data_IF_907429516053
#
_entry.id   IF_907429516053
#
_cell.length_a   1.000
_cell.length_b   1.000
_cell.length_c   1.000
_cell.angle_alpha   90.00
_cell.angle_beta   90.00
_cell.angle_gamma   90.00
#
_symmetry.space_group_name_H-M   'P 1'
#
loop_
_entity.id
_entity.type
_entity.pdbx_description
1 polymer ?
#
# COMPACT_ATOMS: atom_id res chain seq x y z
N UNK A 1 -11.57 4.03 7.70
CA UNK A 1 -10.55 3.92 8.78
C UNK A 1 -10.23 1.85 8.43
N UNK A 2 -9.11 1.43 8.96
CA UNK A 2 -9.15 -0.05 9.09
C UNK A 2 -10.37 -0.63 10.06
N UNK A 3 -10.59 -1.80 9.46
CA UNK A 3 -11.38 -3.05 10.35
C UNK A 3 -10.64 -2.32 11.73
N UNK A 4 -12.11 -2.41 12.80
CA UNK A 4 -11.95 -2.59 13.96
C UNK A 4 -11.24 -1.19 14.80
N UNK A 5 -11.49 -0.21 13.78
CA UNK A 5 -10.80 1.56 14.16
C UNK A 5 -11.54 2.39 14.37
N UNK A 6 -11.81 3.54 15.00
CA UNK A 6 -13.01 4.28 15.26
C UNK A 6 -12.48 5.74 14.35
N UNK A 7 -10.89 5.63 14.07
CA UNK A 7 -10.13 6.67 13.38
C UNK A 7 -9.47 6.16 12.07
N UNK A 8 -9.09 7.06 11.13
CA UNK A 8 -7.95 6.97 10.18
C UNK A 8 -6.94 7.63 10.07
N UNK A 9 -5.91 7.29 10.49
CA UNK A 9 -4.48 8.38 9.89
C UNK A 9 -4.59 8.62 8.53
N UNK A 10 -4.07 10.03 8.48
CA UNK A 10 -4.50 10.43 7.21
C UNK A 10 -2.83 10.35 6.30
N UNK A 11 -3.09 11.00 5.13
CA UNK A 11 -1.59 11.29 4.70
C UNK A 11 -1.19 10.02 3.62
N UNK A 12 -1.65 10.06 2.29
CA UNK A 12 -1.47 9.02 1.38
C UNK A 12 -0.15 9.34 -0.09
N UNK A 13 0.57 10.71 0.73
CA UNK A 13 1.63 11.40 -0.46
C UNK A 13 2.52 11.19 0.80
N UNK A 14 3.81 10.61 0.35
CA UNK A 14 4.99 10.60 1.17
C UNK A 14 6.36 10.20 1.10
N UNK A 15 7.57 10.65 1.18
CA UNK A 15 8.87 10.16 1.21
C UNK A 15 9.20 10.00 2.20
N UNK A 16 10.09 8.74 1.98
CA UNK A 16 10.46 7.86 3.46
C UNK A 16 12.01 7.76 3.43
N UNK A 17 12.86 7.65 3.66
CA UNK A 17 13.93 6.85 4.00
C UNK A 17 14.37 5.67 4.26
N UNK A 18 14.97 4.50 3.90
CA UNK A 18 15.08 3.03 4.51
C UNK A 18 15.61 3.17 5.39
N UNK A 19 15.64 2.86 6.58
CA UNK A 19 16.40 2.98 7.33
C UNK A 19 16.70 1.57 8.15
N UNK A 20 16.51 0.22 7.60
CA UNK A 20 16.43 -1.08 7.95
C UNK A 20 15.61 -1.56 6.37
N UNK A 21 16.72 -3.02 6.28
CA UNK A 21 16.12 -3.73 5.17
C UNK A 21 16.28 -5.19 5.84
N UNK A 22 14.99 -5.67 5.42
CA UNK A 22 15.56 -7.66 5.64
C UNK A 22 15.96 -8.61 4.62
N UNK A 23 16.44 -10.07 5.68
CA UNK A 23 18.00 -10.34 4.46
C UNK A 23 17.26 -10.99 3.30
N UNK A 24 15.59 -10.96 3.21
CA UNK A 24 15.41 -11.59 1.58
C UNK A 24 14.96 -9.67 0.97
N UNK A 25 15.21 -9.07 1.44
CA UNK A 25 15.58 -7.76 0.33
C UNK A 25 16.71 -7.79 -0.42
N UNK A 26 16.29 -7.16 -1.71
CA UNK A 26 17.45 -7.23 -2.65
C UNK A 26 17.45 -6.01 -4.10
N UNK A 27 16.58 -5.31 -3.51
CA UNK A 27 16.30 -3.94 -4.31
C UNK A 27 16.21 -3.05 -3.46
N UNK A 28 16.43 -2.86 -1.98
CA UNK A 28 16.46 -1.52 -1.55
C UNK A 28 18.04 -1.79 -0.48
N UNK A 29 18.54 -0.76 -0.36
CA UNK A 29 19.17 -0.52 0.93
C UNK A 29 18.86 0.70 1.88
N UNK A 30 19.52 0.46 3.25
CA UNK A 30 19.54 1.51 4.14
C UNK A 30 20.06 2.65 3.36
N UNK A 31 19.56 4.19 3.65
CA UNK A 31 19.71 5.52 3.29
C UNK A 31 18.45 5.53 1.63
N UNK A 32 18.26 4.70 1.27
CA UNK A 32 17.14 5.07 -0.30
C UNK A 32 16.20 5.46 0.46
N UNK A 33 15.87 6.56 -0.59
CA UNK A 33 14.89 7.38 -0.34
C UNK A 33 13.29 6.37 -1.36
N UNK A 34 12.10 6.19 -0.83
CA UNK A 34 11.26 6.11 -1.47
C UNK A 34 9.97 6.38 -1.59
N UNK A 35 9.00 6.26 -2.15
CA UNK A 35 7.57 6.63 -2.55
C UNK A 35 6.83 5.45 -2.43
N UNK A 36 5.87 5.13 -1.08
CA UNK A 36 5.10 3.98 -1.02
C UNK A 36 4.01 4.19 -1.77
N UNK A 37 3.80 3.33 -2.29
CA UNK A 37 2.77 3.16 -2.89
C UNK A 37 1.06 2.71 -2.31
N UNK A 38 0.26 3.59 -2.99
CA UNK A 38 -0.57 4.14 -2.09
C UNK A 38 -2.24 2.82 -2.12
N UNK A 39 -2.41 2.45 -3.03
CA UNK A 39 -3.56 1.55 -3.32
C UNK A 39 -3.03 0.13 -3.30
N UNK A 40 -3.48 -1.21 -2.91
CA UNK A 40 -2.92 -2.33 -2.42
C UNK A 40 -3.96 -2.91 -3.02
N UNK A 41 -3.42 -4.12 -3.93
CA UNK A 41 -5.01 -4.53 -4.31
C UNK A 41 -5.66 -5.66 -3.84
N UNK A 42 -7.02 -5.88 -4.32
CA UNK A 42 -7.70 -6.27 -3.51
C UNK A 42 -7.23 -8.00 -3.50
N UNK A 43 -8.05 -8.87 -2.44
CA UNK A 43 -7.62 -10.32 -2.68
C UNK A 43 -8.01 -11.44 -3.34
N UNK A 44 -9.10 -10.91 -4.27
CA UNK A 44 -10.05 -11.59 -5.09
C UNK A 44 -9.13 -12.76 -6.13
N UNK A 45 -8.77 -13.95 -6.28
CA UNK A 45 -8.00 -14.77 -7.44
C UNK A 45 -8.71 -14.50 -8.45
N UNK A 46 -10.01 -14.33 -8.98
CA UNK A 46 -10.46 -13.77 -10.44
C UNK A 46 -9.75 -12.68 -10.95
N UNK A 47 -9.70 -11.81 -9.86
CA UNK A 47 -9.12 -10.25 -10.12
C UNK A 47 -7.81 -10.21 -10.79
N UNK A 48 -8.07 -10.08 -11.80
CA UNK A 48 -6.91 -10.31 -13.39
C UNK A 48 -6.28 -9.02 -13.18
N UNK A 49 -6.98 -8.25 -13.23
CA UNK A 49 -5.89 -6.43 -12.73
C UNK A 49 -5.25 -6.35 -11.74
N UNK A 50 -5.78 -6.75 -10.92
CA UNK A 50 -5.11 -6.75 -9.41
C UNK A 50 -4.14 -8.33 -9.13
N UNK A 51 -4.20 -9.10 -9.78
CA UNK A 51 -3.35 -10.43 -9.68
C UNK A 51 -2.12 -10.01 -10.64
N UNK A 52 -2.10 -9.18 -11.86
CA UNK A 52 -1.31 -8.84 -12.53
C UNK A 52 -0.73 -7.36 -12.48
N UNK A 53 -0.31 -6.46 -11.14
CA UNK A 53 -0.42 -5.56 -10.32
C UNK A 53 -0.66 -4.46 -10.70
N UNK A 54 -1.83 -4.16 -11.26
CA UNK A 54 -2.94 -3.35 -12.07
C UNK A 54 -3.84 -3.09 -10.69
N UNK A 55 -3.57 -2.78 -9.68
CA UNK A 55 -4.79 -2.65 -9.26
C UNK A 55 -5.28 -1.20 -9.44
N UNK A 56 -4.93 -0.18 -10.20
CA UNK A 56 -5.98 1.06 -10.51
C UNK A 56 -6.47 0.23 -12.01
N UNK A 57 -6.69 -1.08 -12.30
CA UNK A 57 -8.07 -1.57 -12.95
C UNK A 57 -8.85 -2.64 -12.13
N UNK A 58 -8.84 -2.34 -10.83
CA UNK A 58 -9.24 -3.37 -9.58
C UNK A 58 -11.23 -2.88 -9.95
N UNK A 59 -11.27 -4.07 -10.57
CA UNK A 59 -12.96 -4.48 -11.26
C UNK A 59 -13.98 -4.90 -9.98
N UNK A 60 -13.11 -5.54 -9.03
CA UNK A 60 -13.95 -5.96 -7.72
C UNK A 60 -14.30 -4.81 -6.87
N UNK A 61 -13.14 -3.43 -6.89
CA UNK A 61 -13.56 -2.18 -6.16
C UNK A 61 -13.09 -2.99 -4.82
N UNK A 62 -12.77 -4.00 -4.22
CA UNK A 62 -12.15 -4.06 -3.01
C UNK A 62 -10.80 -3.84 -2.73
N UNK A 63 -10.23 -3.03 -3.54
CA UNK A 63 -8.97 -2.51 -3.13
C UNK A 63 -8.62 -1.94 -1.88
N UNK A 64 -7.80 -1.60 -0.82
CA UNK A 64 -6.99 -0.58 0.05
C UNK A 64 -6.66 0.19 -0.28
N UNK A 65 -6.35 1.55 0.52
CA UNK A 65 -5.89 2.36 -0.06
C UNK A 65 -5.47 3.54 1.38
N UNK A 66 -4.07 3.31 1.27
CA UNK A 66 -3.41 4.33 2.52
C UNK A 66 -4.16 4.92 2.78
N UNK A 67 -4.28 5.89 3.79
CA UNK A 67 -5.26 7.08 4.19
C UNK A 67 -6.05 7.74 3.54
N UNK A 68 -6.97 6.72 3.12
CA UNK A 68 -8.29 6.74 2.08
C UNK A 68 -9.28 5.88 2.80
N UNK A 69 -8.74 4.62 2.26
CA UNK A 69 -9.49 3.78 2.04
C UNK A 69 -9.23 2.51 3.03
N UNK A 70 -9.82 2.32 4.04
CA UNK A 70 -9.48 0.77 4.79
C UNK A 70 -7.95 0.61 5.19
N UNK A 71 -7.16 1.29 4.70
CA UNK A 71 -5.85 1.24 5.57
C UNK A 71 -5.01 2.75 6.20
N UNK A 72 -4.54 2.49 7.60
CA UNK A 72 -4.16 3.62 8.11
C UNK A 72 -3.01 4.50 7.23
N UNK A 73 -2.85 5.65 6.49
CA UNK A 73 -1.89 6.53 6.16
C UNK A 73 -0.35 6.93 7.10
N UNK A 74 -0.12 7.84 6.49
CA UNK A 74 1.66 7.99 6.69
C UNK A 74 1.84 9.32 7.39
N UNK A 75 0.76 10.32 7.79
CA UNK A 75 1.16 11.17 8.82
C UNK A 75 -0.26 11.20 10.09
#
# INVERSE_FOLDING_TARGET
PPAGRDHLVIGHESLGEVVEVGAAASRLKPGDLVVPMVRRPCLHADCVACRAGRQDFCFTGDFSERGIKSLDGFM
#
